data_IF_969874083840
#
_entry.id   IF_969874083840
#
_cell.length_a   1.000
_cell.length_b   1.000
_cell.length_c   1.000
_cell.angle_alpha   90.00
_cell.angle_beta   90.00
_cell.angle_gamma   90.00
#
_symmetry.space_group_name_H-M   'P 1'
#
loop_
_entity.id
_entity.type
_entity.pdbx_description
1 polymer ?
#
# COMPACT_ATOMS: atom_id res chain seq x y z
N UNK A 1 7.71 51.14 -51.36
CA UNK A 1 6.75 50.62 -50.10
C UNK A 1 6.59 49.41 -49.66
N UNK A 2 7.66 48.20 -48.83
CA UNK A 2 7.18 47.56 -48.49
C UNK A 2 8.37 46.85 -46.98
N UNK A 3 7.83 47.66 -46.04
CA UNK A 3 7.97 47.33 -45.04
C UNK A 3 6.73 46.90 -43.53
N UNK A 4 6.11 47.16 -43.62
CA UNK A 4 5.13 46.88 -42.59
C UNK A 4 4.83 45.54 -42.55
N UNK A 5 4.76 44.96 -43.76
CA UNK A 5 4.06 43.61 -43.64
C UNK A 5 4.84 42.26 -42.89
N UNK A 6 6.08 42.10 -42.93
CA UNK A 6 7.57 41.29 -42.52
C UNK A 6 7.00 41.76 -40.74
N UNK A 7 7.02 42.67 -40.15
CA UNK A 7 6.65 43.17 -38.63
C UNK A 7 5.83 42.90 -38.34
N UNK A 8 4.78 42.36 -39.08
CA UNK A 8 2.84 42.05 -38.60
C UNK A 8 2.96 40.53 -38.54
N UNK A 9 3.66 39.48 -39.15
CA UNK A 9 3.77 38.55 -39.62
C UNK A 9 4.58 37.88 -38.05
N UNK A 10 5.95 38.64 -37.99
CA UNK A 10 6.63 38.12 -36.84
C UNK A 10 6.64 38.35 -35.44
N UNK A 11 5.29 39.40 -34.79
CA UNK A 11 4.58 39.52 -34.08
C UNK A 11 3.55 38.39 -33.81
N UNK A 12 3.22 38.05 -34.69
CA UNK A 12 1.87 36.70 -34.89
C UNK A 12 2.91 35.52 -34.62
N UNK A 13 3.57 35.46 -35.34
CA UNK A 13 5.17 34.10 -35.25
C UNK A 13 5.17 34.09 -33.50
N UNK A 14 5.50 34.86 -33.22
CA UNK A 14 6.24 35.12 -30.98
C UNK A 14 4.61 34.95 -30.38
N UNK A 15 3.72 35.68 -31.01
CA UNK A 15 2.44 35.04 -30.02
C UNK A 15 2.42 33.50 -30.20
N UNK A 16 2.24 33.43 -31.40
CA UNK A 16 1.74 31.59 -31.72
C UNK A 16 2.69 30.78 -31.03
N UNK A 17 3.97 31.10 -30.87
CA UNK A 17 5.04 30.10 -29.95
C UNK A 17 4.93 30.62 -28.69
N UNK A 18 4.62 31.36 -28.07
CA UNK A 18 4.43 31.84 -26.69
C UNK A 18 3.23 31.32 -26.39
N UNK A 19 1.78 30.93 -27.15
CA UNK A 19 0.39 30.41 -26.63
C UNK A 19 1.05 28.91 -26.63
N UNK A 20 2.12 28.37 -27.98
CA UNK A 20 2.30 27.13 -27.70
C UNK A 20 3.14 26.88 -26.85
N UNK A 21 4.04 27.54 -26.60
CA UNK A 21 4.51 27.25 -25.16
C UNK A 21 4.30 27.18 -23.69
N UNK A 22 2.94 28.08 -23.23
CA UNK A 22 2.21 28.10 -22.35
C UNK A 22 1.45 26.92 -22.53
N UNK A 23 0.94 26.52 -22.90
CA UNK A 23 -0.06 25.49 -23.24
C UNK A 23 0.70 23.86 -23.22
N UNK A 24 2.05 23.56 -23.57
CA UNK A 24 3.15 22.92 -23.23
C UNK A 24 3.24 23.01 -21.77
N UNK A 25 3.47 23.71 -21.39
CA UNK A 25 3.52 24.24 -19.24
C UNK A 25 2.69 23.34 -18.77
N UNK A 26 1.21 24.14 -19.31
CA UNK A 26 0.42 23.92 -18.69
C UNK A 26 -0.19 22.40 -18.67
N UNK A 27 0.55 21.07 -19.72
CA UNK A 27 0.35 19.97 -20.19
C UNK A 27 1.60 19.34 -19.17
N UNK A 28 3.03 19.48 -18.94
CA UNK A 28 3.59 19.32 -18.38
C UNK A 28 3.83 19.36 -17.04
N UNK A 29 3.00 20.67 -16.23
CA UNK A 29 2.39 20.72 -15.11
C UNK A 29 1.15 19.52 -14.76
N UNK A 30 0.25 19.05 -15.43
CA UNK A 30 -0.71 18.27 -15.21
C UNK A 30 -0.22 16.77 -15.21
N UNK A 31 0.87 16.45 -16.18
CA UNK A 31 1.78 15.18 -16.36
C UNK A 31 2.33 14.76 -14.80
N UNK A 32 3.21 16.25 -14.57
CA UNK A 32 3.82 15.83 -13.26
C UNK A 32 2.95 15.82 -11.82
N UNK A 33 2.06 16.30 -11.76
CA UNK A 33 0.96 16.23 -11.05
C UNK A 33 0.54 15.13 -10.87
N UNK A 34 0.17 14.11 -12.02
CA UNK A 34 -0.64 13.05 -11.78
C UNK A 34 1.00 11.53 -11.69
N UNK A 35 1.81 12.29 -12.13
CA UNK A 35 3.06 11.15 -11.39
C UNK A 35 3.53 11.13 -10.32
N UNK A 36 3.49 12.08 -10.06
CA UNK A 36 3.63 12.92 -7.97
C UNK A 36 2.26 11.89 -7.43
N UNK A 37 1.25 11.63 -7.87
CA UNK A 37 -0.12 11.47 -7.62
C UNK A 37 0.67 9.29 -7.50
N UNK A 38 0.65 8.96 -8.58
CA UNK A 38 0.43 7.69 -8.82
C UNK A 38 1.88 7.46 -7.97
N UNK A 39 2.89 7.97 -7.11
CA UNK A 39 4.23 7.51 -6.62
C UNK A 39 4.13 7.75 -5.26
N UNK A 40 2.68 8.23 -4.81
CA UNK A 40 2.13 8.48 -3.42
C UNK A 40 1.10 7.32 -2.94
N UNK A 41 1.80 5.97 -2.92
CA UNK A 41 0.85 4.62 -2.29
C UNK A 41 1.65 4.65 -1.05
N UNK A 42 0.80 4.30 0.22
CA UNK A 42 0.43 4.36 1.12
C UNK A 42 -0.28 3.57 1.83
N UNK A 43 -0.80 2.65 2.66
CA UNK A 43 -1.65 2.00 3.46
C UNK A 43 -1.34 2.12 4.88
N UNK A 44 -2.24 1.97 5.61
CA UNK A 44 -2.45 1.25 7.22
C UNK A 44 -3.71 0.80 7.69
N UNK A 45 -3.73 -0.23 8.03
CA UNK A 45 -5.12 -0.67 8.41
C UNK A 45 -5.07 -1.37 9.43
N UNK A 46 -6.09 -1.29 10.58
CA UNK A 46 -6.24 -2.94 11.94
C UNK A 46 -7.33 -3.58 11.56
N UNK A 47 -7.19 -4.72 11.86
CA UNK A 47 -8.28 -6.09 12.14
C UNK A 47 -9.48 -5.47 11.98
N UNK A 48 -9.81 -4.26 13.38
CA UNK A 48 -11.06 -3.98 13.75
C UNK A 48 -11.22 -4.90 14.92
N UNK A 49 -12.10 -4.34 15.75
CA UNK A 49 -13.26 -4.99 17.08
C UNK A 49 -13.50 -5.82 16.62
N UNK A 50 -13.20 -7.05 15.96
CA UNK A 50 -13.78 -8.39 15.96
C UNK A 50 -13.51 -9.36 16.60
N UNK A 51 -13.03 -8.82 17.77
CA UNK A 51 -12.74 -9.99 18.88
C UNK A 51 -11.16 -11.05 18.14
N UNK A 52 -11.45 -12.31 18.61
CA UNK A 52 -10.92 -13.31 18.36
C UNK A 52 -11.02 -13.70 17.08
N UNK A 53 -10.04 -14.22 16.33
CA UNK A 53 -10.11 -15.10 15.07
C UNK A 53 -9.36 -16.13 14.68
N UNK A 54 -10.46 -16.98 14.44
CA UNK A 54 -9.39 -18.67 14.58
C UNK A 54 -9.84 -19.28 15.90
N UNK A 55 -9.78 -21.02 15.79
CA UNK A 55 -8.75 -21.55 14.95
C UNK A 55 -9.07 -21.70 13.98
N UNK A 56 -8.77 -21.34 11.97
CA UNK A 56 -9.18 -22.21 11.05
C UNK A 56 -8.22 -23.17 10.99
N UNK A 57 -8.97 -24.43 10.19
CA UNK A 57 -7.99 -25.85 10.23
C UNK A 57 -7.18 -25.92 8.68
N UNK A 58 -7.34 -24.57 8.41
CA UNK A 58 -6.47 -24.25 6.86
C UNK A 58 -5.56 -22.72 7.09
N UNK A 59 -4.91 -22.59 6.37
CA UNK A 59 -4.42 -20.93 6.29
C UNK A 59 -5.52 -20.17 5.85
N UNK A 60 -5.97 -18.77 6.19
CA UNK A 60 -7.27 -18.45 5.51
C UNK A 60 -6.21 -16.81 5.31
N UNK A 61 -6.82 -15.90 4.45
CA UNK A 61 -6.21 -14.53 3.81
C UNK A 61 -7.25 -13.86 5.06
N UNK A 62 -6.25 -13.09 5.70
CA UNK A 62 -6.79 -11.75 6.74
C UNK A 62 -7.37 -10.53 6.01
N UNK A 63 -8.57 -10.20 6.19
CA UNK A 63 -8.68 -9.18 5.89
C UNK A 63 -9.09 -7.54 6.80
N UNK A 64 -7.92 -6.73 7.34
CA UNK A 64 -7.80 -5.37 7.67
C UNK A 64 -8.99 -4.46 7.48
N UNK A 65 -9.96 -4.31 8.19
CA UNK A 65 -11.43 -3.95 7.48
C UNK A 65 -11.30 -2.67 8.21
N UNK A 66 -10.80 -2.06 8.99
CA UNK A 66 -10.51 -0.64 9.45
C UNK A 66 -9.28 0.17 8.95
N UNK A 67 -9.81 1.01 7.90
CA UNK A 67 -8.35 1.73 7.46
C UNK A 67 -8.37 3.15 7.76
N UNK A 68 -7.08 3.25 8.17
CA UNK A 68 -6.78 4.61 8.66
C UNK A 68 -6.42 5.25 7.35
N UNK A 69 -5.61 4.85 6.44
CA UNK A 69 -5.26 5.12 5.07
C UNK A 69 -4.92 4.58 4.01
N UNK A 70 -5.22 4.81 2.89
CA UNK A 70 -4.98 4.46 1.60
C UNK A 70 -4.78 5.39 0.16
N UNK A 71 -3.71 5.88 0.55
CA UNK A 71 -3.10 6.43 -0.30
C UNK A 71 -2.65 6.07 -1.45
N UNK A 72 -3.10 5.97 -2.80
CA UNK A 72 -2.96 5.42 -4.35
C UNK A 72 -4.05 4.48 -4.08
N UNK A 73 -4.94 4.09 -3.51
CA UNK A 73 -6.03 3.04 -3.53
C UNK A 73 -5.06 1.70 -3.81
N UNK A 74 -4.39 1.32 -3.24
CA UNK A 74 -3.59 -0.23 -3.49
C UNK A 74 -4.08 -1.16 -2.43
N UNK A 75 -4.96 -0.49 -1.69
CA UNK A 75 -5.08 -1.55 -0.36
C UNK A 75 -6.43 -2.10 -0.52
N UNK A 76 -6.90 -3.12 -0.80
CA UNK A 76 -8.52 -3.40 -1.04
C UNK A 76 -9.15 -4.07 0.50
N UNK A 77 -9.78 -3.10 1.02
CA UNK A 77 -10.48 -4.05 2.85
C UNK A 77 -11.68 -4.90 2.16
N UNK A 78 -11.66 -4.81 1.01
CA UNK A 78 -12.83 -6.41 0.75
C UNK A 78 -12.09 -7.31 0.98
N UNK A 79 -10.75 -7.78 -0.01
CA UNK A 79 -10.30 -8.92 0.48
C UNK A 79 -9.17 -8.96 1.00
N UNK A 80 -8.46 -8.02 1.50
CA UNK A 80 -7.39 -7.53 2.62
C UNK A 80 -5.95 -7.78 1.96
N UNK A 81 -5.89 -7.67 -0.03
CA UNK A 81 -4.85 -7.82 -0.73
C UNK A 81 -4.51 -6.61 -1.07
N UNK A 82 -3.36 -5.73 -1.15
CA UNK A 82 -2.32 -4.94 -1.25
C UNK A 82 -2.23 -4.97 -2.91
N UNK A 83 -2.69 -4.37 -4.35
CA UNK A 83 -1.74 -4.32 -5.14
C UNK A 83 -1.20 -3.23 -5.68
N UNK A 84 -0.05 -3.89 -6.00
CA UNK A 84 1.37 -2.94 -6.35
C UNK A 84 0.95 -2.40 -7.65
N UNK A 85 0.51 -0.56 -7.88
CA UNK A 85 0.46 0.33 -8.48
C UNK A 85 1.11 0.83 -9.53
N UNK A 86 2.49 0.74 -9.12
CA UNK A 86 3.58 0.94 -9.46
C UNK A 86 4.52 0.14 -9.59
N UNK A 87 5.71 -0.38 -10.31
CA UNK A 87 7.11 -0.84 -10.22
C UNK A 87 7.92 0.00 -8.94
N UNK A 88 8.63 -0.89 -7.86
CA UNK A 88 9.12 -0.19 -6.86
C UNK A 88 9.46 -1.21 -5.92
N UNK A 89 10.23 -0.55 -4.82
CA UNK A 89 10.78 -0.97 -3.37
C UNK A 89 9.70 -0.81 -2.71
N UNK A 90 9.48 -1.40 -1.81
CA UNK A 90 7.72 -1.18 -0.75
C UNK A 90 8.50 -1.85 0.88
N UNK A 91 8.39 -1.01 1.47
CA UNK A 91 7.88 -1.83 3.37
C UNK A 91 6.61 -2.30 3.44
N UNK A 92 6.60 -2.98 4.03
CA UNK A 92 5.70 -3.55 5.02
C UNK A 92 5.71 -3.70 6.25
N UNK A 93 4.68 -3.73 7.15
CA UNK A 93 4.34 -4.15 8.52
C UNK A 93 3.95 -4.57 9.05
N UNK A 94 3.44 -5.64 10.06
CA UNK A 94 2.69 -5.90 10.59
C UNK A 94 2.74 -7.07 11.64
N UNK A 95 1.12 -6.74 13.10
CA UNK A 95 1.65 -7.10 14.14
C UNK A 95 0.12 -7.85 14.33
N UNK A 96 0.55 -8.72 15.09
CA UNK A 96 -0.74 -9.92 15.36
C UNK A 96 -0.55 -9.91 16.71
N UNK A 97 -1.85 -9.75 17.97
CA UNK A 97 -2.18 -9.71 19.08
C UNK A 97 -2.89 -10.77 19.04
N UNK A 98 -2.82 -11.54 20.60
CA UNK A 98 -3.05 -12.71 20.96
C UNK A 98 -3.09 -13.15 22.78
N UNK A 99 -4.18 -13.96 23.04
CA UNK A 99 -4.06 -14.36 23.94
C UNK A 99 -2.58 -15.59 24.22
N UNK A 100 -1.72 -15.63 25.14
CA UNK A 100 -0.27 -16.69 24.91
C UNK A 100 -1.22 -18.08 25.42
N UNK A 101 -2.12 -18.44 26.09
CA UNK A 101 -2.83 -19.71 26.31
C UNK A 101 -2.90 -20.23 25.09
N UNK A 102 -3.22 -19.67 23.86
CA UNK A 102 -2.59 -20.63 22.59
C UNK A 102 -1.48 -20.10 21.77
N UNK A 103 -1.36 -20.38 20.47
CA UNK A 103 -0.78 -20.15 19.74
C UNK A 103 -0.85 -18.50 18.23
N UNK A 104 -0.35 -18.38 18.17
CA UNK A 104 -0.47 -16.91 17.03
C UNK A 104 0.57 -17.13 15.73
N UNK A 105 0.03 -17.32 14.92
CA UNK A 105 1.46 -17.13 13.95
C UNK A 105 0.40 -16.46 12.75
N UNK A 106 1.43 -15.50 11.97
CA UNK A 106 0.81 -14.49 10.70
C UNK A 106 2.20 -14.38 9.85
N UNK A 107 1.90 -14.94 8.71
CA UNK A 107 2.77 -15.01 7.49
C UNK A 107 2.04 -13.87 6.33
N UNK A 108 3.12 -13.44 5.93
CA UNK A 108 3.61 -11.97 4.88
C UNK A 108 3.30 -12.79 3.60
N UNK A 109 2.28 -12.78 2.28
CA UNK A 109 2.70 -13.58 1.02
C UNK A 109 3.02 -12.57 -0.29
N UNK A 110 3.49 -12.81 -1.01
CA UNK A 110 3.58 -12.64 -2.44
C UNK A 110 3.27 -13.11 -3.28
N UNK A 111 2.16 -13.11 -4.11
CA UNK A 111 1.76 -13.68 -4.94
C UNK A 111 1.48 -15.30 -4.87
N UNK A 112 0.84 -15.67 -3.83
CA UNK A 112 1.10 -16.90 -3.50
C UNK A 112 2.31 -17.48 -2.59
N UNK A 113 3.20 -16.78 -3.00
CA UNK A 113 4.95 -17.26 -1.88
C UNK A 113 4.73 -16.88 -0.75
N UNK A 114 5.10 -17.58 0.34
CA UNK A 114 5.83 -17.38 1.37
C UNK A 114 6.87 -16.30 1.92
N UNK A 115 7.01 -15.06 2.47
CA UNK A 115 7.93 -14.27 2.44
C UNK A 115 8.21 -14.09 3.50
N UNK A 116 7.77 -13.82 4.99
CA UNK A 116 8.21 -14.01 6.15
C UNK A 116 7.06 -14.41 7.26
N UNK A 117 7.16 -14.76 8.35
CA UNK A 117 6.63 -14.94 8.88
C UNK A 117 6.31 -14.71 10.69
N UNK A 118 5.55 -14.44 11.62
CA UNK A 118 6.07 -13.92 13.05
C UNK A 118 5.31 -15.18 13.72
N UNK A 119 5.62 -15.66 14.91
CA UNK A 119 5.15 -17.17 14.95
C UNK A 119 5.51 -16.82 17.15
N UNK A 120 4.20 -16.98 17.81
CA UNK A 120 4.03 -17.12 19.29
C UNK A 120 3.52 -18.29 19.52
N UNK A 121 4.17 -19.37 20.42
CA UNK A 121 4.27 -20.00 21.40
C UNK A 121 3.12 -20.12 22.25
N UNK A 122 2.20 -20.87 22.38
CA UNK A 122 1.63 -21.18 23.83
C UNK A 122 2.54 -20.58 24.98
N UNK A 123 2.30 -19.96 25.60
CA UNK A 123 3.24 -19.72 26.49
C UNK A 123 2.36 -18.58 27.91
N UNK A 124 1.66 -19.29 28.57
CA UNK A 124 1.09 -18.94 29.89
C UNK A 124 -0.02 -18.72 29.95
N UNK A 125 -0.67 -17.13 30.02
CA UNK A 125 -1.95 -16.95 29.72
C UNK A 125 -1.99 -15.47 29.57
N UNK A 126 -1.31 -14.44 28.97
CA UNK A 126 -1.08 -13.11 29.09
C UNK A 126 -1.13 -12.38 27.86
N UNK A 127 -1.64 -11.17 27.42
CA UNK A 127 -1.43 -10.66 26.39
C UNK A 127 -0.16 -10.45 25.49
N UNK A 128 0.12 -10.83 24.41
CA UNK A 128 1.23 -11.05 23.57
C UNK A 128 1.04 -10.79 22.16
N UNK A 129 1.57 -9.48 21.94
CA UNK A 129 2.37 -8.72 20.47
C UNK A 129 3.44 -9.28 19.85
N UNK A 130 3.30 -9.66 18.78
CA UNK A 130 4.61 -9.95 18.10
C UNK A 130 4.37 -9.30 16.38
N UNK A 131 5.41 -8.72 16.11
CA UNK A 131 5.88 -8.06 14.72
C UNK A 131 6.68 -8.44 13.73
N UNK A 132 6.65 -7.67 12.86
CA UNK A 132 7.56 -8.61 11.43
C UNK A 132 7.21 -7.21 10.55
N UNK A 133 8.09 -7.38 9.30
CA UNK A 133 8.36 -6.32 8.18
C UNK A 133 9.40 -6.80 7.16
N UNK A 134 8.96 -6.52 6.36
CA UNK A 134 9.90 -6.71 4.89
C UNK A 134 10.17 -5.74 4.05
N UNK A 135 11.11 -5.55 3.29
CA UNK A 135 11.35 -4.63 2.32
C UNK A 135 11.14 -5.41 1.00
N UNK A 136 10.49 -5.28 -0.18
CA UNK A 136 10.03 -5.99 -1.14
C UNK A 136 9.86 -5.21 -2.55
N UNK A 137 11.01 -5.90 -3.53
CA UNK A 137 10.46 -5.34 -5.21
C UNK A 137 9.42 -5.45 -5.36
N UNK A 138 8.51 -4.85 -6.38
CA UNK A 138 7.47 -5.17 -6.55
C UNK A 138 7.23 -5.08 -7.89
N UNK A 139 6.81 -5.52 -8.75
CA UNK A 139 6.47 -5.22 -10.09
C UNK A 139 4.44 -4.52 -10.05
N UNK A 140 4.27 -3.91 -11.00
CA UNK A 140 3.15 -3.70 -10.95
C UNK A 140 1.90 -4.72 -11.01
N UNK A 141 0.92 -5.05 -10.17
CA UNK A 141 -0.08 -5.70 -10.49
C UNK A 141 0.39 -7.06 -9.34
N UNK A 142 1.90 -6.52 -8.54
CA UNK A 142 1.98 -7.96 -8.00
C UNK A 142 1.30 -7.82 -6.21
N UNK A 143 0.58 -9.13 -5.71
CA UNK A 143 -0.23 -9.13 -4.97
C UNK A 143 0.59 -9.51 -3.23
N UNK A 144 0.36 -8.57 -2.09
CA UNK A 144 0.58 -8.61 -1.40
C UNK A 144 -0.43 -8.85 0.02
N UNK A 145 -0.05 -9.72 1.00
CA UNK A 145 -1.46 -10.04 2.06
C UNK A 145 -0.99 -10.96 2.87
N UNK A 146 -1.86 -10.85 4.45
CA UNK A 146 -1.46 -11.10 5.38
C UNK A 146 -2.29 -12.51 5.44
N UNK A 147 -1.72 -13.93 5.98
CA UNK A 147 -2.56 -15.07 6.24
C UNK A 147 -1.91 -15.35 7.51
N UNK A 148 -3.51 -15.62 8.47
CA UNK A 148 -3.57 -16.32 9.46
C UNK A 148 -3.23 -17.85 9.17
N UNK A 149 -2.02 -18.49 9.88
CA UNK A 149 -1.74 -19.76 10.06
C UNK A 149 -2.50 -20.61 10.53
N UNK A 150 -2.98 -21.88 9.93
CA UNK A 150 -3.65 -22.91 10.33
C UNK A 150 -3.74 -23.41 11.69
N UNK A 151 -4.66 -23.66 12.58
CA UNK A 151 -4.56 -23.73 14.20
C UNK A 151 -3.95 -22.57 15.20
N UNK A 152 -3.90 -21.59 14.77
CA UNK A 152 -3.45 -20.46 15.31
C UNK A 152 -5.01 -19.35 15.48
N UNK A 153 -4.04 -18.21 16.49
CA UNK A 153 -5.43 -17.69 17.16
C UNK A 153 -4.88 -15.74 16.80
N UNK A 154 -5.82 -15.61 16.46
CA UNK A 154 -5.90 -13.90 16.83
C UNK A 154 -6.77 -12.94 17.01
N UNK A 155 -6.51 -11.80 18.17
CA UNK A 155 -7.43 -10.93 18.46
C UNK A 155 -6.94 -9.42 18.16
N UNK A 156 -8.08 -9.12 18.15
CA UNK A 156 -8.23 -7.61 18.27
C UNK A 156 -9.39 -6.70 18.55
N UNK A 157 -9.39 -5.44 19.20
CA UNK A 157 -10.43 -4.65 20.06
C UNK A 157 -10.21 -3.14 19.37
N UNK A 158 -10.86 -2.40 20.38
CA UNK A 158 -11.21 -1.56 20.22
C UNK A 158 -9.84 -0.48 20.02
N UNK A 159 -8.44 -1.07 20.37
CA UNK A 159 -7.40 -0.28 20.67
C UNK A 159 -6.46 -1.07 19.19
N UNK A 160 -6.99 -1.62 18.84
CA UNK A 160 -6.01 -1.71 16.76
C UNK A 160 -5.12 -2.39 17.00
N UNK A 161 -4.63 -3.55 18.35
CA UNK A 161 -3.64 -4.15 18.00
C UNK A 161 -2.72 -5.05 17.50
N UNK A 162 -3.81 -5.75 16.10
CA UNK A 162 -3.18 -5.84 15.08
C UNK A 162 -3.37 -5.34 13.67
N UNK A 163 -1.97 -4.73 13.35
CA UNK A 163 -2.21 -4.33 11.81
C UNK A 163 -1.09 -4.84 11.16
N UNK A 164 -1.61 -3.95 9.73
CA UNK A 164 -0.66 -4.46 8.30
C UNK A 164 -0.96 -2.94 7.35
N UNK A 165 0.54 -2.61 7.60
CA UNK A 165 1.10 -1.48 7.13
C UNK A 165 1.82 -1.31 5.79
N UNK A 166 2.07 -0.84 4.73
CA UNK A 166 2.75 -0.42 3.60
C UNK A 166 2.87 0.15 3.06
N UNK A 167 4.15 0.79 2.31
CA UNK A 167 4.11 2.00 1.41
C UNK A 167 5.28 1.87 0.97
N UNK A 168 5.17 2.78 -0.24
CA UNK A 168 6.44 2.63 -1.32
C UNK A 168 7.26 3.43 -0.94
N UNK A 169 9.23 2.98 -1.12
CA UNK A 169 9.77 3.97 -0.51
C UNK A 169 10.46 4.88 -1.80
N UNK A 170 10.63 3.78 -2.62
CA UNK A 170 10.67 4.62 -4.37
C UNK A 170 10.41 3.75 -5.36
N UNK A 171 10.22 4.42 -6.84
CA UNK A 171 9.71 3.79 -7.96
C UNK A 171 11.16 3.30 -8.36
N UNK A 172 10.63 2.61 -8.92
CA UNK A 172 11.81 1.99 -10.08
C UNK A 172 11.39 1.85 -11.51
#
# INVERSE_FOLDING_TARGET
MRYGDNSCQLFIGLRDEVRELRETVSTLWSQLQEQKRKEQVAFGASLGPYGQQGPYNTEITLVYKDVFVNAGNAYNPTTGIFTAPVRGVYYFSFSGHHRSSRSMGLRLFKNGQQMVTVYNHAAGNRPETATNGMTLQLETGDHVYMRLRANTWLFDNENDHSTFIGHLLFPL
#
